data_IF_240282798684
#
_entry.id   IF_240282798684
#
_cell.length_a   1.000
_cell.length_b   1.000
_cell.length_c   1.000
_cell.angle_alpha   90.00
_cell.angle_beta   90.00
_cell.angle_gamma   90.00
#
_symmetry.space_group_name_H-M   'P 1'
#
loop_
_entity.id
_entity.type
_entity.pdbx_description
1 polymer ?
#
# COMPACT_ATOMS: atom_id res chain seq x y z
N UNK A 1 -6.25 -0.62 11.83
CA UNK A 1 -6.60 -1.50 10.35
C UNK A 1 -6.77 -0.94 9.37
N UNK A 2 -5.79 -1.81 8.52
CA UNK A 2 -5.95 -1.52 7.02
C UNK A 2 -7.17 -1.64 6.07
N UNK A 3 -7.38 -0.09 5.79
CA UNK A 3 -8.32 0.35 4.63
C UNK A 3 -8.28 -0.68 3.34
N UNK A 4 -9.55 -0.84 3.08
CA UNK A 4 -9.88 -1.63 1.55
C UNK A 4 -9.65 -0.55 0.52
N UNK A 5 -8.87 -0.26 0.04
CA UNK A 5 -9.20 0.78 -1.58
C UNK A 5 -9.88 0.18 -2.26
N UNK A 6 -10.37 1.34 -3.07
CA UNK A 6 -10.84 0.85 -4.59
C UNK A 6 -10.31 2.07 -5.19
N UNK A 7 -10.52 1.39 -7.02
CA UNK A 7 -9.50 2.75 -7.82
C UNK A 7 -9.71 4.37 -7.16
N UNK A 8 -11.11 4.29 -7.02
CA UNK A 8 -11.55 5.90 -6.35
C UNK A 8 -11.10 6.04 -5.29
N UNK A 9 -11.36 5.50 -4.33
CA UNK A 9 -10.46 5.63 -2.93
C UNK A 9 -9.09 5.58 -2.97
N UNK A 10 -8.07 4.87 -3.62
CA UNK A 10 -7.07 5.25 -3.82
C UNK A 10 -6.08 6.45 -4.59
N UNK A 11 -6.97 6.65 -5.16
CA UNK A 11 -6.77 7.85 -5.88
C UNK A 11 -6.93 9.46 -5.31
N UNK A 12 -8.36 9.45 -4.35
CA UNK A 12 -8.34 9.85 -3.58
C UNK A 12 -7.27 10.52 -2.33
N UNK A 13 -7.41 9.19 -2.00
CA UNK A 13 -6.04 8.93 -0.29
C UNK A 13 -4.92 10.09 -0.79
N UNK A 14 -4.32 9.55 -2.70
CA UNK A 14 -2.90 9.67 -3.29
C UNK A 14 -3.21 11.61 -3.00
N UNK A 15 -4.43 12.01 -4.04
CA UNK A 15 -4.75 13.09 -4.27
C UNK A 15 -4.82 14.55 -2.65
N UNK A 16 -4.83 13.64 -1.42
CA UNK A 16 -4.80 14.35 -0.24
C UNK A 16 -3.53 14.63 0.45
N UNK A 17 -2.32 14.33 -0.73
CA UNK A 17 -1.29 14.75 -0.15
C UNK A 17 -0.49 14.14 0.79
N UNK A 18 -1.60 13.55 2.15
CA UNK A 18 -1.07 12.84 3.03
C UNK A 18 0.36 11.80 2.70
N UNK A 19 0.66 11.24 4.04
CA UNK A 19 1.39 10.02 3.42
C UNK A 19 0.09 8.82 3.25
N UNK A 20 0.96 7.72 2.26
CA UNK A 20 -0.41 6.77 1.94
C UNK A 20 0.72 5.56 1.60
N UNK A 21 0.12 4.31 1.98
CA UNK A 21 0.64 3.12 1.86
C UNK A 21 -0.16 2.40 1.05
N UNK A 22 0.09 1.80 0.18
CA UNK A 22 -1.00 0.82 -0.78
C UNK A 22 -0.09 -0.56 -0.92
N UNK A 23 -0.84 -1.14 -0.30
CA UNK A 23 -0.38 -2.85 -0.51
C UNK A 23 -1.39 -3.77 -1.80
N UNK A 24 -0.80 -3.69 -2.83
CA UNK A 24 -0.96 -4.13 -4.12
C UNK A 24 -1.47 -5.77 -4.03
N UNK A 25 -2.37 -6.50 -3.64
CA UNK A 25 -2.06 -8.02 -4.01
C UNK A 25 -3.58 -8.49 -4.53
N UNK A 26 -3.59 -9.62 -4.32
CA UNK A 26 -4.47 -10.77 -4.67
C UNK A 26 -5.19 -11.92 -3.71
N UNK A 27 -6.00 -12.57 -3.30
CA UNK A 27 -6.56 -13.29 -2.48
C UNK A 27 -6.11 -14.75 -2.98
N UNK A 28 -5.33 -15.19 -3.89
CA UNK A 28 -5.13 -16.20 -4.83
C UNK A 28 -3.26 -16.24 -4.45
N UNK A 29 -2.40 -15.37 -4.25
CA UNK A 29 -1.20 -15.00 -3.92
C UNK A 29 -0.86 -15.32 -2.54
N UNK A 30 0.05 -16.01 -2.56
CA UNK A 30 0.74 -16.82 -1.10
C UNK A 30 1.68 -15.81 -0.50
N UNK A 31 2.64 -15.38 -0.98
CA UNK A 31 3.06 -14.08 -0.23
C UNK A 31 2.24 -12.98 0.05
N UNK A 32 1.63 -12.63 -0.69
CA UNK A 32 0.38 -11.65 -0.23
C UNK A 32 -0.53 -11.70 0.92
N UNK A 33 -0.98 -12.81 0.99
CA UNK A 33 -1.69 -13.76 2.01
C UNK A 33 -0.75 -13.32 3.72
N UNK A 34 0.48 -13.67 3.31
CA UNK A 34 1.89 -13.67 4.39
C UNK A 34 1.83 -12.24 4.64
N UNK A 35 1.93 -11.32 3.68
CA UNK A 35 2.08 -9.74 3.83
C UNK A 35 0.96 -9.23 4.39
N UNK A 36 -0.29 -9.56 4.82
CA UNK A 36 -1.11 -9.19 5.39
C UNK A 36 -1.38 -8.76 6.24
N UNK A 37 -1.12 -9.68 7.75
CA UNK A 37 -0.81 -9.05 8.68
C UNK A 37 0.31 -8.17 8.90
N UNK A 38 1.60 -8.38 8.27
CA UNK A 38 2.38 -7.37 8.16
C UNK A 38 1.88 -5.82 7.93
N UNK A 39 0.76 -5.65 6.80
CA UNK A 39 0.40 -4.50 6.91
C UNK A 39 -0.59 -3.89 7.59
N UNK A 40 -1.40 -4.86 8.32
CA UNK A 40 -2.24 -4.48 9.59
C UNK A 40 -1.19 -4.16 10.21
N UNK A 41 -0.28 -4.68 10.75
CA UNK A 41 0.46 -4.34 11.83
C UNK A 41 0.84 -2.78 11.99
N UNK A 42 1.73 -2.39 10.80
CA UNK A 42 1.69 -1.00 10.35
C UNK A 42 0.80 -0.01 10.28
N UNK A 43 -0.63 -0.25 9.87
CA UNK A 43 -1.75 0.09 9.79
C UNK A 43 -2.20 0.83 11.59
N UNK A 44 -1.73 -0.10 12.59
CA UNK A 44 -1.95 0.03 14.03
C UNK A 44 -1.18 1.02 14.28
N UNK A 45 0.23 0.76 14.23
CA UNK A 45 1.39 1.65 14.76
C UNK A 45 1.01 3.14 13.90
N UNK A 46 0.66 3.27 12.78
CA UNK A 46 0.54 4.75 11.89
C UNK A 46 -0.61 5.47 11.33
N UNK A 47 -1.50 4.28 11.64
CA UNK A 47 -2.90 4.87 10.94
C UNK A 47 -3.43 6.10 11.35
N UNK A 48 -3.00 6.96 12.09
CA UNK A 48 -3.76 7.80 13.00
C UNK A 48 -2.75 9.44 11.86
N UNK A 49 -1.14 8.22 11.30
CA UNK A 49 -0.55 9.44 10.77
C UNK A 49 -0.38 9.43 8.77
N UNK A 50 -0.88 8.33 8.97
CA UNK A 50 -0.85 8.06 7.06
C UNK A 50 -2.44 7.51 7.11
N UNK A 51 -2.04 6.63 5.77
CA UNK A 51 -3.48 6.42 4.98
C UNK A 51 -2.63 5.03 4.63
N UNK A 52 -3.13 3.72 5.51
CA UNK A 52 -2.64 2.65 4.86
C UNK A 52 -3.60 1.25 4.39
N UNK A 53 -3.49 1.06 3.31
CA UNK A 53 -4.64 0.12 3.32
C UNK A 53 -4.41 -0.74 1.74
N UNK A 54 -4.96 -1.73 1.81
CA UNK A 54 -4.90 -3.12 0.42
C UNK A 54 -5.37 -2.61 -0.36
N UNK A 55 -5.58 -3.31 -1.72
CA UNK A 55 -6.07 -3.52 -3.27
C UNK A 55 -5.98 -4.25 -3.80
N UNK A 56 -6.98 -5.03 -4.11
CA UNK A 56 -7.17 -6.54 -4.64
C UNK A 56 -6.87 -5.93 -6.24
N UNK A 57 -6.02 -6.48 -6.79
CA UNK A 57 -5.78 -6.65 -8.48
C UNK A 57 -6.51 -7.24 -9.35
N UNK A 58 -7.52 -7.54 -8.48
CA UNK A 58 -8.70 -8.74 -9.36
C UNK A 58 -10.15 -7.57 -9.57
N UNK A 59 -10.17 -7.26 -8.21
CA UNK A 59 -10.98 -6.28 -8.49
C UNK A 59 -10.80 -4.62 -9.29
N UNK A 60 -9.98 -4.37 -8.77
CA UNK A 60 -9.42 -2.77 -9.62
C UNK A 60 -8.18 -2.62 -10.00
N UNK A 61 -8.59 -2.73 -11.11
CA UNK A 61 -6.89 -2.81 -12.52
C UNK A 61 -6.57 -1.58 -12.60
N UNK A 62 -7.70 0.11 -12.63
CA UNK A 62 -7.23 1.01 -13.32
C UNK A 62 -5.76 1.73 -12.66
N UNK A 63 -5.81 1.37 -11.25
CA UNK A 63 -4.58 1.81 -10.36
C UNK A 63 -3.59 1.35 -10.65
N UNK A 64 -3.77 0.13 -10.45
CA UNK A 64 -2.35 -1.39 -10.49
C UNK A 64 -1.96 -0.73 -12.41
N UNK A 65 -2.73 -0.36 -13.05
CA UNK A 65 -2.11 -0.01 -14.60
C UNK A 65 -1.54 1.46 -14.71
N UNK A 66 -1.79 2.28 -13.75
CA UNK A 66 -1.29 3.60 -13.76
C UNK A 66 0.07 3.85 -12.84
N UNK A 67 -0.16 3.33 -11.87
CA UNK A 67 0.95 2.65 -11.30
C UNK A 67 2.06 2.03 -11.69
N UNK A 68 1.65 0.99 -12.75
CA UNK A 68 2.92 0.23 -13.41
C UNK A 68 3.61 -0.98 -12.41
N UNK A 69 2.10 -1.60 -11.55
CA UNK A 69 2.10 -2.87 -10.99
C UNK A 69 2.55 -4.10 -11.44
N UNK A 70 3.62 -4.39 -11.60
CA UNK A 70 3.36 -5.96 -12.96
C UNK A 70 3.46 -7.11 -11.95
N UNK A 71 3.92 -7.16 -10.17
CA UNK A 71 4.78 -8.00 -9.54
C UNK A 71 3.61 -7.83 -8.30
N UNK A 72 2.88 -9.01 -7.91
CA UNK A 72 2.87 -8.87 -6.30
C UNK A 72 3.51 -9.82 -5.55
N UNK A 73 3.24 -9.14 -3.91
CA UNK A 73 2.75 -8.26 -3.51
C UNK A 73 3.36 -6.72 -3.72
N UNK A 74 2.84 -5.96 -4.00
CA UNK A 74 3.84 -4.35 -4.24
C UNK A 74 3.04 -3.81 -3.36
N UNK A 75 3.97 -2.59 -2.51
CA UNK A 75 3.80 -1.88 -1.71
C UNK A 75 3.79 -0.94 -2.36
N UNK A 76 3.86 0.45 -2.37
CA UNK A 76 3.82 1.60 -2.76
C UNK A 76 3.49 2.75 -1.75
N UNK A 77 4.41 3.69 -1.71
CA UNK A 77 4.45 4.82 -0.59
C UNK A 77 4.06 6.15 -1.01
N UNK A 78 3.53 6.80 -0.91
CA UNK A 78 2.95 8.02 -1.86
C UNK A 78 3.08 8.87 -0.31
N UNK A 79 3.41 10.47 -1.11
CA UNK A 79 3.66 11.59 0.30
C UNK A 79 3.69 13.03 -1.05
N UNK A 80 2.63 13.69 -0.56
CA UNK A 80 2.35 15.10 -1.60
C UNK A 80 1.84 14.75 -2.50
N UNK A 81 0.88 13.51 -2.71
CA UNK A 81 0.61 13.43 -4.24
C UNK A 81 1.48 12.79 -5.43
N UNK A 82 3.00 12.40 -4.55
CA UNK A 82 3.87 11.72 -5.52
C UNK A 82 4.21 10.07 -5.04
N UNK A 83 4.72 9.18 -5.65
CA UNK A 83 4.87 8.20 -5.53
C UNK A 83 6.49 8.55 -4.92
N UNK A 84 7.07 7.75 -3.92
CA UNK A 84 8.39 8.30 -2.40
C UNK A 84 9.49 6.98 -2.59
N UNK A 85 8.25 5.55 -2.72
CA UNK A 85 9.29 4.56 -2.46
C UNK A 85 8.17 3.38 -3.13
N UNK A 86 8.75 2.44 -3.25
CA UNK A 86 8.26 0.88 -4.04
C UNK A 86 8.92 0.03 -3.22
N UNK A 87 8.37 -1.33 -2.10
CA UNK A 87 8.40 -2.85 -2.08
C UNK A 87 7.72 -3.62 -2.83
N UNK A 88 8.48 -4.54 -3.25
CA UNK A 88 8.16 -6.13 -4.01
C UNK A 88 8.48 -7.40 -3.59
N UNK A 89 7.31 -8.06 -3.30
CA UNK A 89 7.30 -9.33 -2.69
C UNK A 89 7.48 -9.24 -1.39
N UNK A 90 7.39 -10.68 -0.60
CA UNK A 90 7.47 -10.18 1.22
C UNK A 90 8.18 -9.60 1.90
N UNK A 91 8.08 -8.67 2.75
CA UNK A 91 9.06 -7.81 2.87
C UNK A 91 9.04 -7.99 4.84
N UNK A 92 9.74 -7.32 5.51
CA UNK A 92 9.30 -7.65 6.99
C UNK A 92 9.00 -5.69 7.54
N UNK A 93 8.34 -5.68 8.54
CA UNK A 93 7.64 -4.53 9.18
C UNK A 93 8.42 -3.58 9.19
N UNK A 94 9.96 -3.80 9.24
CA UNK A 94 11.35 -2.76 9.74
C UNK A 94 11.25 -2.09 7.71
N UNK A 95 11.14 -2.79 6.83
CA UNK A 95 11.40 -2.51 5.95
C UNK A 95 10.28 -1.82 5.26
N UNK A 96 8.82 -1.98 5.86
CA UNK A 96 7.63 -0.92 5.75
C UNK A 96 8.43 0.46 6.36
N UNK A 97 8.20 -0.16 7.49
CA UNK A 97 9.18 1.49 7.82
C UNK A 97 9.48 2.36 7.86
N UNK A 98 10.84 1.57 7.50
CA UNK A 98 11.99 2.83 6.47
C UNK A 98 11.90 3.23 5.48
N UNK A 99 10.53 3.00 5.00
CA UNK A 99 9.89 3.37 3.70
C UNK A 99 8.94 4.39 4.16
N UNK A 100 8.31 4.37 5.56
CA UNK A 100 7.21 5.21 5.76
C UNK A 100 7.40 6.12 6.69
N UNK A 101 7.96 6.02 7.30
CA UNK A 101 8.96 7.10 8.18
C UNK A 101 9.70 8.20 7.94
N UNK A 102 9.84 8.55 6.46
CA UNK A 102 10.96 9.66 5.87
C UNK A 102 9.96 10.32 5.75
N UNK A 103 8.28 9.81 5.58
CA UNK A 103 7.33 10.56 4.80
C UNK A 103 6.52 11.18 6.06
N UNK A 104 6.20 11.12 7.09
CA UNK A 104 5.71 11.34 7.75
C UNK A 104 5.96 13.12 8.81
#
# INVERSE_FOLDING_TARGET
MAIAFNDETAREAIASGKPVVIDFGATWCGPCIKLGPVVEELAEKYGDRAIIGKLNIDEDSEIVAEQRVRNIPTVLFFKDGQLQARTVGLVKLSDLEANLLPLL
#
